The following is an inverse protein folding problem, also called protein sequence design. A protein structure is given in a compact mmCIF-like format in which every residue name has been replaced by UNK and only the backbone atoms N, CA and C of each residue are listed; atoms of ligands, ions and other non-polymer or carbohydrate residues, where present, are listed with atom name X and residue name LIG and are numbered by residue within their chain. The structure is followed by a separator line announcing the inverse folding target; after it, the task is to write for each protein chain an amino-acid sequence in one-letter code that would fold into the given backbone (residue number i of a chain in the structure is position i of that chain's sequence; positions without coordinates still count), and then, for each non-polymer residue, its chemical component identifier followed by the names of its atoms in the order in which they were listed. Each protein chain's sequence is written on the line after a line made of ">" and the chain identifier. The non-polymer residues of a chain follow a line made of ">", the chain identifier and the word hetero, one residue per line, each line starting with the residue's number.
data_IF_766942511163
#
_entry.id   IF_766942511163
#
_cell.length_a   1.000
_cell.length_b   1.000
_cell.length_c   1.000
_cell.angle_alpha   90.00
_cell.angle_beta   90.00
_cell.angle_gamma   90.00
#
_symmetry.space_group_name_H-M   'P 1'
#
loop_
_entity.id
_entity.type
_entity.pdbx_description
1 polymer ?
#
# COMPACT_ATOMS: atom_id res chain seq x y z
N UNK A 1 6.43 -46.03 -1.26
CA UNK A 1 5.14 -46.07 -1.40
C UNK A 1 4.95 -45.25 -2.34
N UNK A 2 4.21 -45.52 -3.55
CA UNK A 2 4.07 -44.58 -5.14
C UNK A 2 2.54 -44.50 -5.35
N UNK A 3 2.33 -43.19 -5.38
CA UNK A 3 0.90 -42.38 -5.47
C UNK A 3 1.21 -41.36 -6.35
N UNK A 4 1.49 -41.12 -7.69
CA UNK A 4 0.37 -41.35 -8.90
C UNK A 4 -0.03 -39.44 -8.56
N UNK A 5 0.43 -38.54 -9.57
CA UNK A 5 0.55 -38.73 -11.21
C UNK A 5 -0.54 -38.98 -11.85
N UNK A 6 -2.00 -38.48 -11.73
CA UNK A 6 -3.04 -38.53 -12.21
C UNK A 6 -4.38 -37.30 -12.67
N UNK A 7 -3.11 -35.79 -12.68
CA UNK A 7 -3.29 -34.65 -13.18
C UNK A 7 -3.38 -34.00 -13.76
N UNK A 8 -2.53 -34.80 -14.74
CA UNK A 8 -2.27 -34.26 -15.88
C UNK A 8 -2.80 -33.94 -17.29
N UNK A 9 -3.93 -34.85 -17.13
CA UNK A 9 -4.80 -35.00 -18.29
C UNK A 9 -6.49 -34.92 -18.59
N UNK A 10 -6.86 -33.52 -18.33
CA UNK A 10 -8.24 -32.70 -18.15
C UNK A 10 -8.01 -31.54 -18.60
N UNK A 11 -8.64 -31.23 -19.88
CA UNK A 11 -9.55 -30.42 -20.47
C UNK A 11 -8.86 -29.60 -21.05
N UNK A 12 -8.05 -29.32 -21.88
CA UNK A 12 -7.46 -28.73 -23.48
C UNK A 12 -9.53 -29.25 -23.84
N UNK A 13 -9.72 -27.63 -24.23
CA UNK A 13 -10.97 -26.86 -25.29
C UNK A 13 -10.69 -26.33 -26.04
N UNK A 14 -10.60 -26.45 -27.00
CA UNK A 14 -10.70 -25.91 -28.55
C UNK A 14 -11.30 -24.43 -28.26
N UNK A 15 -11.01 -23.69 -28.93
CA UNK A 15 -10.42 -23.03 -30.14
C UNK A 15 -11.38 -23.45 -31.16
N UNK A 16 -12.78 -22.14 -31.44
CA UNK A 16 -13.30 -21.72 -32.24
C UNK A 16 -14.42 -21.02 -31.89
N UNK A 17 -14.56 -20.07 -32.14
CA UNK A 17 -14.89 -19.61 -33.67
C UNK A 17 -15.79 -18.06 -33.30
N UNK A 18 -16.14 -17.19 -33.83
CA UNK A 18 -17.09 -16.64 -34.43
C UNK A 18 -16.44 -15.22 -33.79
N UNK A 19 -16.13 -14.28 -34.82
CA UNK A 19 -16.36 -13.11 -35.62
C UNK A 19 -17.46 -12.32 -35.03
N UNK A 20 -16.77 -10.85 -34.29
CA UNK A 20 -17.72 -10.01 -34.67
C UNK A 20 -16.91 -8.67 -34.60
N UNK A 21 -17.02 -8.54 -35.69
CA UNK A 21 -16.61 -7.09 -36.23
C UNK A 21 -17.34 -5.95 -35.36
N UNK A 22 -17.30 -5.00 -34.83
CA UNK A 22 -18.09 -4.14 -34.65
C UNK A 22 -16.83 -2.49 -34.65
N UNK A 23 -17.00 -2.18 -35.53
CA UNK A 23 -16.07 -0.87 -35.29
C UNK A 23 -17.23 0.16 -34.66
N UNK A 24 -16.46 0.85 -33.96
CA UNK A 24 -17.09 2.41 -33.34
C UNK A 24 -16.13 2.92 -32.47
N UNK A 25 -15.17 3.61 -33.69
CA UNK A 25 -13.96 4.68 -32.69
C UNK A 25 -14.56 5.99 -32.07
N UNK A 26 -13.93 6.90 -32.07
CA UNK A 26 -14.25 7.97 -31.03
C UNK A 26 -14.92 8.95 -30.98
N UNK A 27 -15.28 9.48 -29.98
CA UNK A 27 -15.71 10.43 -29.45
C UNK A 27 -15.71 10.84 -28.05
N UNK A 28 -14.15 11.62 -28.16
CA UNK A 28 -14.05 13.33 -27.69
C UNK A 28 -15.13 13.60 -26.30
N UNK A 29 -13.97 13.87 -25.07
CA UNK A 29 -14.81 14.54 -23.91
C UNK A 29 -14.12 15.37 -23.73
N UNK A 30 -13.97 16.92 -23.74
CA UNK A 30 -13.94 18.15 -23.40
C UNK A 30 -13.95 18.17 -21.76
N UNK A 31 -12.88 18.61 -21.40
CA UNK A 31 -13.04 19.15 -19.74
C UNK A 31 -14.01 20.22 -19.05
N UNK A 32 -14.88 20.12 -18.40
CA UNK A 32 -15.63 20.73 -17.47
C UNK A 32 -15.33 22.29 -17.10
N UNK A 33 -16.17 23.31 -17.19
CA UNK A 33 -15.95 24.90 -16.20
C UNK A 33 -16.44 25.12 -15.12
N UNK A 34 -15.43 25.45 -14.26
CA UNK A 34 -15.66 25.88 -12.70
C UNK A 34 -16.58 27.05 -12.92
N UNK A 35 -17.74 26.71 -12.32
CA UNK A 35 -18.66 27.59 -11.63
C UNK A 35 -19.57 27.39 -10.77
N UNK A 36 -18.64 28.41 -9.77
CA UNK A 36 -19.05 28.75 -8.26
C UNK A 36 -20.37 29.56 -8.48
N UNK A 37 -20.85 29.56 -7.21
CA UNK A 37 -21.96 30.76 -7.10
C UNK A 37 -23.08 30.76 -7.33
N UNK A 38 -24.31 30.42 -6.83
CA UNK A 38 -25.54 31.39 -6.42
C UNK A 38 -27.09 30.65 -7.40
N UNK A 39 -27.91 31.02 -6.81
CA UNK A 39 -29.25 30.73 -7.09
C UNK A 39 -30.00 29.61 -6.78
N UNK A 40 -30.53 28.84 -5.90
CA UNK A 40 -31.56 29.12 -5.68
C UNK A 40 -33.18 29.13 -6.08
N UNK A 41 -33.69 28.25 -5.34
CA UNK A 41 -35.33 27.50 -5.44
C UNK A 41 -35.31 26.94 -6.89
N UNK A 42 -35.73 25.09 -6.10
CA UNK A 42 -36.76 24.72 -6.89
C UNK A 42 -37.18 24.02 -6.19
N UNK A 43 -38.36 23.56 -5.85
CA UNK A 43 -39.30 22.89 -5.03
C UNK A 43 -39.60 21.84 -5.27
N UNK A 44 -40.08 20.47 -4.67
CA UNK A 44 -40.38 19.54 -4.29
C UNK A 44 -41.31 19.17 -6.21
N UNK A 45 -40.80 17.51 -6.52
CA UNK A 45 -41.34 16.42 -6.84
C UNK A 45 -40.31 15.32 -7.36
N UNK A 46 -40.28 14.41 -6.46
CA UNK A 46 -41.65 13.36 -6.50
C UNK A 46 -40.78 12.26 -7.67
N UNK A 47 -41.05 11.04 -6.91
CA UNK A 47 -40.99 9.60 -7.86
C UNK A 47 -40.01 9.16 -7.93
N UNK A 48 -40.04 7.77 -7.24
CA UNK A 48 -39.59 6.69 -7.18
C UNK A 48 -39.21 6.20 -8.82
N UNK A 49 -37.98 5.57 -9.22
CA UNK A 49 -37.75 4.83 -10.14
C UNK A 49 -36.85 3.65 -9.54
N UNK A 50 -36.92 2.64 -9.35
CA UNK A 50 -36.13 1.29 -8.64
C UNK A 50 -36.26 1.03 -10.37
N UNK A 51 -34.74 1.00 -10.69
CA UNK A 51 -34.15 0.03 -11.66
C UNK A 51 -32.76 -0.04 -11.60
N UNK A 52 -32.59 -1.49 -11.14
CA UNK A 52 -31.89 -2.15 -10.55
C UNK A 52 -30.97 -2.16 -12.20
N UNK A 53 -29.59 -1.31 -11.95
CA UNK A 53 -28.62 -1.96 -12.93
C UNK A 53 -27.65 -2.74 -12.66
N UNK A 54 -28.38 -4.93 -12.99
CA UNK A 54 -27.31 -5.82 -12.91
C UNK A 54 -25.96 -5.10 -13.95
N UNK A 55 -25.46 -4.73 -13.25
CA UNK A 55 -24.06 -4.47 -14.06
C UNK A 55 -23.64 -6.32 -14.13
N UNK A 56 -23.32 -6.88 -15.53
CA UNK A 56 -22.42 -8.27 -15.47
C UNK A 56 -21.12 -7.85 -14.66
N UNK A 57 -20.80 -8.89 -13.19
CA UNK A 57 -19.76 -8.71 -12.78
C UNK A 57 -19.01 -9.45 -13.53
N UNK A 58 -17.27 -8.73 -14.06
CA UNK A 58 -16.89 -9.68 -14.61
C UNK A 58 -15.87 -10.46 -13.43
N UNK A 59 -16.52 -12.04 -13.88
CA UNK A 59 -15.92 -13.09 -12.91
C UNK A 59 -14.21 -13.20 -13.31
N UNK A 60 -13.35 -12.72 -12.68
CA UNK A 60 -12.33 -12.01 -12.63
C UNK A 60 -11.49 -13.10 -11.23
N UNK A 61 -10.83 -14.43 -12.15
CA UNK A 61 -10.19 -14.83 -11.42
C UNK A 61 -10.05 -14.89 -10.16
N UNK A 62 -10.60 -15.10 -9.14
CA UNK A 62 -10.26 -15.28 -7.64
C UNK A 62 -8.99 -16.09 -7.21
N UNK A 63 -9.10 -16.88 -8.02
CA UNK A 63 -8.05 -18.20 -7.84
C UNK A 63 -6.21 -18.21 -7.80
N UNK A 64 -6.26 -16.52 -8.37
CA UNK A 64 -4.15 -16.21 -8.28
C UNK A 64 -4.16 -15.19 -7.18
N UNK A 65 -5.22 -14.74 -6.53
CA UNK A 65 -5.21 -13.29 -6.00
C UNK A 65 -4.72 -13.67 -4.59
N UNK A 66 -5.15 -15.27 -3.78
CA UNK A 66 -5.04 -15.37 -2.87
C UNK A 66 -3.15 -15.90 -2.04
N UNK A 67 -2.51 -15.94 -3.53
CA UNK A 67 -1.07 -16.13 -3.18
C UNK A 67 -0.24 -14.26 -3.55
N UNK A 68 -0.62 -13.96 -4.49
CA UNK A 68 -0.56 -12.61 -4.93
C UNK A 68 -0.56 -11.33 -3.97
N UNK A 69 -1.92 -11.69 -3.03
CA UNK A 69 -1.84 -10.72 -1.67
C UNK A 69 -0.36 -10.66 -0.73
N UNK A 70 -0.04 -11.97 -0.69
CA UNK A 70 0.80 -12.46 0.75
C UNK A 70 2.44 -11.56 0.32
N UNK A 71 2.53 -10.97 -0.81
CA UNK A 71 3.87 -10.51 -1.62
C UNK A 71 3.76 -8.97 -2.38
N UNK A 72 2.40 -8.69 -2.32
CA UNK A 72 2.31 -7.05 -3.04
C UNK A 72 1.74 -6.00 -2.18
N UNK A 73 1.65 -4.55 -3.06
CA UNK A 73 1.85 -3.66 -2.16
C UNK A 73 0.59 -4.02 -1.02
N UNK A 74 -0.58 -4.36 -0.91
CA UNK A 74 -0.95 -4.80 0.12
C UNK A 74 -0.93 -5.06 1.41
N UNK A 75 0.10 -6.09 0.97
CA UNK A 75 0.62 -6.98 2.26
C UNK A 75 2.36 -5.70 3.36
N UNK A 76 2.73 -4.76 2.06
CA UNK A 76 3.43 -3.65 3.02
C UNK A 76 2.43 -3.07 3.41
N UNK A 77 1.53 -2.40 3.10
CA UNK A 77 0.39 -1.25 3.84
C UNK A 77 -0.50 -2.87 5.03
N UNK A 78 -0.24 -3.12 4.66
CA UNK A 78 -0.55 -4.05 6.64
C UNK A 78 0.41 -4.14 7.19
N UNK A 79 1.78 -4.43 6.90
CA UNK A 79 2.92 -3.89 8.07
C UNK A 79 3.14 -2.91 8.38
N UNK A 80 2.59 -1.68 7.83
CA UNK A 80 3.00 -0.33 7.81
C UNK A 80 1.88 -0.13 9.09
N UNK A 81 0.72 -0.30 8.50
CA UNK A 81 -0.66 -0.02 9.26
C UNK A 81 -0.14 -0.95 11.00
N UNK A 82 0.17 -1.83 10.98
CA UNK A 82 0.78 -2.91 12.25
C UNK A 82 1.79 -1.93 13.19
N UNK A 83 2.98 -1.27 12.50
CA UNK A 83 4.00 -0.75 12.75
C UNK A 83 3.44 0.55 13.69
N UNK A 84 2.63 1.05 12.55
CA UNK A 84 2.26 3.04 13.00
C UNK A 84 1.30 2.41 14.40
N UNK A 85 0.91 1.23 14.48
CA UNK A 85 -0.28 1.03 15.65
C UNK A 85 0.40 0.96 17.04
N UNK A 86 1.68 0.25 16.48
CA UNK A 86 2.16 -0.41 17.75
C UNK A 86 3.38 0.50 18.61
N UNK A 87 3.27 1.56 17.68
CA UNK A 87 3.99 2.64 18.05
C UNK A 87 2.58 3.30 18.86
N UNK A 88 1.84 3.77 18.17
CA UNK A 88 0.89 4.78 18.54
C UNK A 88 1.16 6.09 18.97
N UNK A 89 1.26 6.47 20.36
CA UNK A 89 1.33 7.92 20.78
C UNK A 89 3.11 8.01 21.05
N UNK A 90 3.40 7.17 20.99
CA UNK A 90 5.25 7.04 21.47
C UNK A 90 5.29 7.92 22.56
N UNK A 91 4.42 7.77 24.03
CA UNK A 91 4.63 7.96 25.01
C UNK A 91 6.20 7.96 25.79
N UNK A 92 6.89 8.91 26.94
CA UNK A 92 7.83 8.82 26.89
C UNK A 92 7.79 9.82 28.06
N UNK A 93 8.81 9.58 29.02
CA UNK A 93 9.15 10.88 30.41
C UNK A 93 10.80 10.70 30.44
N UNK A 94 11.45 9.98 29.70
CA UNK A 94 12.73 10.38 29.37
C UNK A 94 13.15 10.23 27.97
N UNK A 95 14.94 10.43 27.37
CA UNK A 95 15.49 10.24 26.04
C UNK A 95 15.71 8.95 26.05
N UNK A 96 16.43 8.59 27.24
CA UNK A 96 16.91 7.13 26.88
C UNK A 96 16.08 5.83 26.36
N UNK A 97 14.36 6.28 26.61
CA UNK A 97 13.09 5.69 25.99
C UNK A 97 13.06 5.47 25.31
N UNK A 98 13.60 6.57 24.16
CA UNK A 98 13.36 6.93 22.95
C UNK A 98 14.46 6.46 21.87
N UNK A 99 13.74 5.86 21.12
CA UNK A 99 14.50 4.74 19.95
C UNK A 99 14.36 4.90 18.45
N UNK A 100 14.91 4.88 17.48
CA UNK A 100 14.57 4.93 15.96
C UNK A 100 14.60 3.57 15.07
N UNK A 101 13.13 3.59 14.95
CA UNK A 101 13.14 2.28 14.07
C UNK A 101 13.22 2.66 11.96
N UNK A 102 14.32 2.16 11.69
CA UNK A 102 14.06 2.34 9.95
C UNK A 102 13.38 1.80 9.50
N UNK A 103 12.11 2.60 8.45
CA UNK A 103 11.37 2.14 7.99
C UNK A 103 11.16 2.04 6.16
N UNK A 104 11.08 0.72 5.75
CA UNK A 104 11.07 0.46 4.40
C UNK A 104 12.59 0.50 3.63
N UNK A 105 12.40 -0.06 2.77
CA UNK A 105 13.82 0.54 1.82
C UNK A 105 14.36 0.60 0.27
N UNK A 106 14.94 1.58 0.19
CA UNK A 106 15.14 2.43 -1.22
C UNK A 106 15.72 0.95 -2.31
N UNK A 107 15.92 1.30 -3.35
CA UNK A 107 16.68 1.02 -4.65
C UNK A 107 17.56 0.38 -4.31
N UNK A 108 18.64 1.23 -3.69
CA UNK A 108 19.90 1.58 -3.74
C UNK A 108 20.30 1.15 -2.40
N UNK A 109 19.36 0.36 -1.54
CA UNK A 109 19.74 0.08 -0.21
C UNK A 109 19.42 1.48 1.00
N UNK A 110 19.10 0.66 1.80
CA UNK A 110 18.82 1.92 3.36
C UNK A 110 17.15 2.42 3.59
N UNK A 111 17.05 2.50 4.40
CA UNK A 111 15.27 2.90 4.98
C UNK A 111 14.92 4.21 4.11
N UNK A 112 13.99 4.19 4.01
CA UNK A 112 13.09 5.33 3.10
C UNK A 112 12.97 6.45 4.30
N UNK A 113 12.96 6.15 5.50
CA UNK A 113 12.21 6.65 6.39
C UNK A 113 12.95 6.14 8.08
N UNK A 114 12.76 7.71 8.94
CA UNK A 114 13.32 6.76 9.93
C UNK A 114 11.72 7.32 10.85
N UNK A 115 11.55 6.31 12.01
CA UNK A 115 9.81 6.42 12.52
C UNK A 115 10.68 6.50 14.61
N UNK A 116 10.24 7.48 15.46
CA UNK A 116 10.63 7.48 16.30
C UNK A 116 9.45 6.83 17.11
N UNK A 117 9.82 6.37 18.04
CA UNK A 117 8.96 5.16 18.88
C UNK A 117 9.62 5.27 20.30
N UNK A 118 8.72 4.52 21.57
CA UNK A 118 8.86 4.68 22.35
C UNK A 118 8.96 3.00 23.68
N UNK A 119 10.39 2.67 24.01
CA UNK A 119 10.95 1.17 24.35
C UNK A 119 10.27 1.43 25.82
N UNK A 120 9.70 2.51 26.11
CA UNK A 120 8.43 2.11 27.42
C UNK A 120 7.01 1.48 26.58
N UNK A 121 6.80 1.77 25.47
CA UNK A 121 4.96 1.51 25.25
C UNK A 121 5.14 0.30 24.15
N UNK A 122 6.34 0.53 23.17
CA UNK A 122 6.04 -0.51 21.95
C UNK A 122 7.15 -1.62 22.53
N UNK A 123 6.98 -3.09 21.44
CA UNK A 123 8.13 -4.09 21.98
C UNK A 123 8.76 -4.51 20.80
N UNK A 124 10.53 -3.77 21.23
CA UNK A 124 11.14 -3.50 20.72
C UNK A 124 11.42 -4.54 19.45
N UNK A 125 11.29 -6.29 19.42
CA UNK A 125 11.96 -7.70 18.79
C UNK A 125 10.52 -7.56 17.93
N UNK A 126 8.99 -7.22 18.46
CA UNK A 126 7.96 -7.30 17.12
C UNK A 126 8.46 -6.03 15.85
N UNK A 127 8.41 -4.87 16.75
CA UNK A 127 8.45 -3.63 15.63
C UNK A 127 9.48 -4.16 14.58
N UNK A 128 10.78 -4.58 15.13
CA UNK A 128 11.76 -4.76 14.08
C UNK A 128 11.67 -5.64 13.46
N UNK A 129 11.14 -6.60 13.75
CA UNK A 129 10.75 -7.79 13.25
C UNK A 129 9.64 -7.25 11.14
N UNK A 130 8.60 -6.51 12.11
CA UNK A 130 7.73 -6.11 11.04
C UNK A 130 9.00 -4.72 10.19
N UNK A 131 9.36 -4.11 10.94
CA UNK A 131 10.10 -3.27 9.96
C UNK A 131 10.94 -3.89 9.03
N UNK A 132 11.93 -4.83 8.97
CA UNK A 132 12.80 -5.75 8.42
C UNK A 132 11.78 -6.55 7.44
N UNK A 133 10.75 -7.29 7.73
CA UNK A 133 9.58 -7.84 6.90
C UNK A 133 9.18 -7.06 5.62
N UNK A 134 8.86 -5.84 6.09
CA UNK A 134 8.23 -4.82 5.08
C UNK A 134 9.69 -4.01 4.12
N UNK A 135 10.74 -3.86 4.44
CA UNK A 135 11.83 -3.86 3.55
C UNK A 135 12.37 -5.04 3.09
N UNK A 136 11.79 -6.30 3.50
CA UNK A 136 12.33 -7.49 2.57
C UNK A 136 11.40 -6.92 0.88
N UNK A 137 10.18 -6.76 1.88
CA UNK A 137 8.73 -6.83 0.93
C UNK A 137 9.11 -6.16 -0.36
N UNK A 138 9.98 -4.83 0.04
CA UNK A 138 9.85 -3.58 -0.69
C UNK A 138 11.65 -4.24 -1.37
N UNK A 139 12.29 -4.43 -1.23
CA UNK A 139 13.53 -4.99 -1.85
C UNK A 139 13.12 -5.78 -2.81
N UNK A 140 12.38 -6.85 -2.69
CA UNK A 140 11.74 -8.30 -3.85
C UNK A 140 11.09 -6.83 -4.92
N UNK A 141 9.99 -5.85 -4.42
CA UNK A 141 9.24 -5.22 -5.34
C UNK A 141 10.42 -4.55 -6.68
N UNK A 142 11.23 -3.87 -5.47
CA UNK A 142 12.68 -2.96 -6.38
C UNK A 142 13.19 -3.72 -7.46
N UNK A 143 13.54 -4.92 -6.73
CA UNK A 143 14.12 -5.96 -7.93
C UNK A 143 13.43 -6.52 -9.39
N UNK A 144 12.18 -6.99 -8.86
CA UNK A 144 11.11 -6.89 -9.80
C UNK A 144 10.78 -5.73 -10.99
N UNK A 145 10.74 -4.35 -10.44
CA UNK A 145 10.11 -3.30 -11.10
C UNK A 145 11.57 -2.75 -11.96
N UNK A 146 12.91 -2.49 -11.45
CA UNK A 146 13.73 -1.98 -11.67
C UNK A 146 13.99 -0.08 -11.82
N UNK A 147 13.41 -0.01 -10.87
CA UNK A 147 13.23 1.16 -10.21
C UNK A 147 14.72 1.20 -9.57
N UNK A 148 14.77 2.54 -10.07
CA UNK A 148 16.28 3.24 -9.53
C UNK A 148 15.85 4.50 -8.35
N UNK A 149 16.48 4.43 -7.15
CA UNK A 149 16.71 5.64 -6.62
C UNK A 149 17.34 6.72 -6.62
N UNK A 150 17.57 7.69 -5.83
CA UNK A 150 18.31 8.74 -5.78
C UNK A 150 19.79 8.31 -5.05
N UNK A 151 20.18 7.39 -4.81
CA UNK A 151 21.43 6.87 -3.91
C UNK A 151 21.76 7.94 -2.75
N UNK A 152 20.89 8.40 -2.04
CA UNK A 152 20.93 9.44 -0.95
C UNK A 152 21.00 8.79 0.31
N UNK A 153 21.99 8.35 0.80
CA UNK A 153 22.18 8.31 2.52
C UNK A 153 21.53 9.04 3.48
N UNK A 154 20.31 8.14 4.17
CA UNK A 154 19.72 9.00 5.08
C UNK A 154 20.54 8.38 6.85
N UNK A 155 21.17 9.25 7.31
CA UNK A 155 21.93 8.87 8.53
C UNK A 155 20.51 8.53 9.45
N UNK A 156 20.63 8.05 10.36
CA UNK A 156 19.45 7.90 11.76
C UNK A 156 19.82 9.47 12.27
N UNK A 157 19.18 9.81 12.81
CA UNK A 157 18.85 10.94 13.52
C UNK A 157 18.81 10.77 14.89
N UNK A 158 18.42 9.46 15.56
CA UNK A 158 17.95 9.08 17.06
C UNK A 158 16.58 10.41 17.08
N UNK A 159 16.31 9.51 18.13
CA UNK A 159 15.09 10.13 18.91
C UNK A 159 15.19 10.86 19.96
N UNK A 160 14.20 11.29 20.55
CA UNK A 160 14.59 12.26 21.88
C UNK A 160 12.79 12.30 22.44
N UNK A 161 12.71 12.80 23.81
CA UNK A 161 11.56 12.90 24.41
C UNK A 161 10.97 14.48 24.50
N UNK A 162 10.20 14.57 23.65
CA UNK A 162 9.54 15.92 23.54
C UNK A 162 7.96 16.14 23.77
N UNK A 163 7.96 17.29 24.73
CA UNK A 163 6.63 17.13 25.41
C UNK A 163 5.91 16.09 25.34
N UNK A 164 6.36 14.59 26.37
CA UNK A 164 5.94 13.69 26.70
C UNK A 164 6.02 12.61 25.45
N UNK A 165 6.25 12.83 24.22
CA UNK A 165 6.33 12.12 22.79
C UNK A 165 8.14 11.73 22.46
N UNK A 166 8.02 10.77 22.11
CA UNK A 166 9.51 10.45 21.10
C UNK A 166 9.38 11.38 19.79
N UNK A 167 10.23 11.71 19.21
CA UNK A 167 10.26 12.88 18.29
C UNK A 167 11.72 12.49 17.75
N UNK A 168 11.85 12.26 16.42
CA UNK A 168 12.98 12.28 15.75
C UNK A 168 13.89 13.87 16.12
N UNK A 169 15.07 13.65 16.22
CA UNK A 169 16.48 14.58 16.61
C UNK A 169 16.38 15.50 15.13
N UNK A 170 16.04 16.71 15.23
CA UNK A 170 16.24 18.21 14.27
C UNK A 170 17.52 17.66 13.78
N UNK A 171 17.87 17.00 12.52
CA UNK A 171 19.19 17.06 11.28
C UNK A 171 19.51 18.39 11.16
N UNK A 172 20.94 18.82 11.56
CA UNK A 172 21.37 19.72 11.21
C UNK A 172 21.34 19.63 9.73
N UNK A 173 21.42 20.74 8.80
CA UNK A 173 21.56 20.63 7.42
C UNK A 173 22.83 20.44 7.04
N UNK A 174 23.36 19.65 6.86
CA UNK A 174 24.64 18.86 6.41
C UNK A 174 25.44 19.52 5.17
N UNK A 175 25.26 21.12 4.72
CA UNK A 175 25.77 21.34 3.62
C UNK A 175 27.16 20.88 3.11
#
# INVERSE_FOLDING_TARGET
>A
MKVSDTIVRALSVDARDSSFIALCSPLDMGPPPRRSFLHLSWVLAGLLCATSCDSPTPRGSSGAQTTALATGPAAEAVLLTRITTEIGDAHCSTDAQCRTLPLGEKACGGPVSWLPWSAAMSQAVQLNAWAEQLAALQRQRHARSGVMSNCQYLPDPGAMCQAQRCVLRPQGAVD
#
